data_IF_930856723082
#
_entry.id   IF_930856723082
#
_cell.length_a   1.000
_cell.length_b   1.000
_cell.length_c   1.000
_cell.angle_alpha   90.00
_cell.angle_beta   90.00
_cell.angle_gamma   90.00
#
_symmetry.space_group_name_H-M   'P 1'
#
loop_
_entity.id
_entity.type
_entity.pdbx_description
1 polymer ?
#
# COMPACT_ATOMS: atom_id res chain seq x y z
N UNK A 1 14.28 1.26 -11.20
CA UNK A 1 13.07 0.62 -10.44
C UNK A 1 13.75 -0.71 -10.52
N UNK A 2 14.31 -1.37 -11.10
CA UNK A 2 14.52 -2.94 -11.13
C UNK A 2 16.10 -2.78 -9.92
N UNK A 3 16.94 -1.85 -10.10
CA UNK A 3 18.19 -1.59 -9.68
C UNK A 3 17.45 -1.53 -7.93
N UNK A 4 16.22 -0.85 -7.58
CA UNK A 4 15.87 -0.60 -6.35
C UNK A 4 15.54 -1.92 -5.38
N UNK A 5 14.90 -2.95 -6.17
CA UNK A 5 14.37 -4.08 -6.21
C UNK A 5 15.93 -5.54 -6.08
N UNK A 6 16.60 -5.10 -7.19
CA UNK A 6 18.14 -6.12 -6.61
C UNK A 6 18.89 -5.68 -5.10
N UNK A 7 18.82 -4.23 -5.09
CA UNK A 7 19.36 -3.68 -4.00
C UNK A 7 18.53 -3.95 -2.32
N UNK A 8 17.21 -3.82 -2.93
CA UNK A 8 17.09 -4.27 -1.65
C UNK A 8 16.27 -5.86 -0.41
N UNK A 9 16.73 -6.60 -2.30
CA UNK A 9 16.75 -8.04 -2.01
C UNK A 9 18.15 -8.42 -1.80
N UNK A 10 19.45 -7.99 -1.90
CA UNK A 10 20.49 -7.88 -1.13
C UNK A 10 21.09 -7.30 -0.06
N UNK A 11 20.13 -6.60 0.45
CA UNK A 11 20.04 -5.86 1.68
C UNK A 11 19.31 -6.84 2.90
N UNK A 12 17.91 -7.14 2.49
CA UNK A 12 17.46 -8.14 3.23
C UNK A 12 18.25 -9.47 3.32
N UNK A 13 18.96 -10.07 2.48
CA UNK A 13 19.96 -11.18 2.70
C UNK A 13 20.83 -10.87 3.78
N UNK A 14 21.40 -9.62 3.62
CA UNK A 14 22.35 -9.47 5.10
C UNK A 14 21.83 -8.59 6.15
N UNK A 15 20.35 -8.77 6.31
CA UNK A 15 19.82 -8.07 7.63
C UNK A 15 20.23 -6.85 7.70
N UNK A 16 20.32 -5.76 6.69
CA UNK A 16 20.47 -4.11 7.04
C UNK A 16 18.74 -3.62 6.46
N UNK A 17 18.38 -3.69 7.41
CA UNK A 17 16.90 -3.18 7.27
C UNK A 17 16.70 -2.36 7.19
N UNK A 18 17.77 -0.74 8.20
CA UNK A 18 17.26 0.31 7.94
C UNK A 18 17.68 0.75 6.57
N UNK A 19 18.63 0.23 6.30
CA UNK A 19 18.65 0.80 4.42
C UNK A 19 17.95 -0.02 3.49
N UNK A 20 17.06 -0.85 3.79
CA UNK A 20 15.62 -1.18 2.85
C UNK A 20 14.94 -0.17 3.11
N UNK A 21 14.58 -0.08 4.31
CA UNK A 21 13.40 1.53 4.67
C UNK A 21 14.11 2.84 3.34
N UNK A 22 15.47 3.01 3.56
CA UNK A 22 15.64 4.16 2.73
C UNK A 22 15.53 3.77 1.56
N UNK A 23 16.18 2.56 0.69
CA UNK A 23 16.07 2.75 -0.97
C UNK A 23 14.49 2.59 -1.15
N UNK A 24 13.90 1.88 -0.25
CA UNK A 24 12.13 1.80 -0.66
C UNK A 24 11.26 2.72 -0.28
N UNK A 25 11.73 3.72 0.83
CA UNK A 25 11.09 4.73 0.74
C UNK A 25 11.63 6.14 -0.36
N UNK A 26 13.08 5.76 -0.93
CA UNK A 26 13.69 6.67 -2.30
C UNK A 26 12.48 6.17 -3.33
N UNK A 27 12.10 4.75 -3.75
CA UNK A 27 11.55 4.32 -4.57
C UNK A 27 10.39 4.52 -4.48
N UNK A 28 9.53 4.79 -3.28
CA UNK A 28 7.95 4.87 -3.70
C UNK A 28 7.32 6.53 -3.93
N UNK A 29 8.77 7.16 -4.15
CA UNK A 29 8.95 8.55 -4.39
C UNK A 29 9.06 9.07 -6.15
N UNK A 30 9.26 7.55 -6.74
CA UNK A 30 9.68 7.54 -8.06
C UNK A 30 8.64 6.35 -8.84
N UNK A 31 8.53 5.58 -7.74
CA UNK A 31 6.85 4.36 -8.24
C UNK A 31 6.07 4.97 -9.16
N UNK A 32 5.62 4.41 -10.20
CA UNK A 32 4.21 5.38 -10.84
C UNK A 32 3.38 4.02 -11.43
N UNK A 33 4.39 3.11 -11.29
CA UNK A 33 3.63 1.05 -11.53
C UNK A 33 2.95 0.90 -10.53
N UNK A 34 1.95 -0.31 -10.19
CA UNK A 34 0.80 -0.74 -9.18
C UNK A 34 1.61 -1.57 -8.38
N UNK A 35 3.09 -2.75 -9.55
CA UNK A 35 3.14 -3.94 -8.83
C UNK A 35 4.30 -3.66 -8.10
N UNK A 36 4.88 -2.02 -8.90
CA UNK A 36 5.99 -1.57 -7.72
C UNK A 36 5.99 -1.39 -6.86
N UNK A 37 4.63 -0.29 -6.80
CA UNK A 37 4.62 -0.18 -5.30
C UNK A 37 4.00 -0.96 -4.19
N UNK A 38 3.45 -1.95 -5.02
CA UNK A 38 3.15 -3.09 -4.36
C UNK A 38 4.33 -3.58 -3.49
N UNK A 39 5.38 -4.09 -4.25
CA UNK A 39 6.68 -4.87 -3.70
C UNK A 39 7.27 -3.80 -2.65
N UNK A 40 7.16 -2.20 -3.26
CA UNK A 40 8.03 -1.67 -2.40
C UNK A 40 7.38 -1.23 -1.05
N UNK A 41 6.07 -1.05 -0.95
CA UNK A 41 5.40 -1.26 0.62
C UNK A 41 5.50 -2.49 1.44
N UNK A 42 5.69 -3.50 0.29
CA UNK A 42 5.21 -5.00 1.29
C UNK A 42 7.36 -5.15 2.02
N UNK A 43 8.05 -4.51 1.28
CA UNK A 43 9.24 -4.92 1.82
C UNK A 43 9.72 -3.75 3.20
N UNK A 44 9.03 -2.38 3.09
CA UNK A 44 9.05 -1.33 3.93
C UNK A 44 8.66 -2.19 4.82
N UNK A 45 7.25 -3.14 4.92
CA UNK A 45 6.43 -3.30 5.71
C UNK A 45 7.60 -4.33 6.91
N UNK A 46 7.71 -5.07 6.13
CA UNK A 46 8.70 -6.63 6.46
C UNK A 46 10.40 -5.95 6.96
N UNK A 47 10.70 -4.66 6.58
CA UNK A 47 11.81 -3.90 7.00
C UNK A 47 11.32 -2.97 8.85
N UNK A 48 10.70 -2.64 8.88
CA UNK A 48 9.69 -1.99 10.08
C UNK A 48 9.41 -3.26 10.82
N UNK A 49 8.97 -4.14 10.48
CA UNK A 49 8.31 -5.11 11.81
C UNK A 49 9.83 -5.70 11.98
N UNK A 50 10.91 -5.72 11.26
CA UNK A 50 12.32 -6.02 12.13
C UNK A 50 13.17 -4.85 12.78
N UNK A 51 12.52 -4.38 12.19
CA UNK A 51 13.13 -3.14 13.75
C UNK A 51 12.00 -2.41 14.66
N UNK A 52 11.17 -3.38 14.81
CA UNK A 52 10.12 -3.15 15.96
C UNK A 52 9.46 -2.20 15.89
N UNK A 53 9.25 -1.24 14.54
CA UNK A 53 8.26 -0.18 14.10
C UNK A 53 7.08 -1.06 13.87
N UNK A 54 6.32 -1.91 14.57
CA UNK A 54 4.92 -2.25 14.35
C UNK A 54 3.91 -1.77 13.81
N UNK A 55 3.24 -0.85 14.01
CA UNK A 55 2.58 -0.03 13.64
C UNK A 55 2.79 0.78 12.31
N UNK A 56 4.10 1.20 11.82
CA UNK A 56 4.59 1.53 10.30
C UNK A 56 4.27 0.27 9.92
N UNK A 57 5.06 -1.27 10.07
CA UNK A 57 4.77 -2.14 9.32
C UNK A 57 3.39 -2.69 8.90
N UNK A 58 2.60 -3.19 10.11
CA UNK A 58 1.04 -3.01 9.42
C UNK A 58 0.44 -1.98 8.87
N UNK A 59 0.72 -1.09 8.83
CA UNK A 59 0.44 0.37 7.99
C UNK A 59 0.80 -0.12 6.48
N UNK A 60 1.40 0.09 6.47
CA UNK A 60 2.45 -0.28 4.95
C UNK A 60 1.96 -1.61 4.46
N UNK A 61 1.79 -2.68 5.46
CA UNK A 61 1.14 -3.93 4.71
C UNK A 61 -0.37 -3.92 4.42
N UNK A 62 -0.78 -3.14 5.11
CA UNK A 62 -2.42 -2.46 4.68
C UNK A 62 -2.77 -1.84 3.45
N UNK A 63 -1.64 -1.35 3.02
CA UNK A 63 -1.42 -0.64 1.37
C UNK A 63 -1.14 -1.14 0.61
N UNK A 64 -0.12 -2.34 0.79
CA UNK A 64 0.21 -4.08 -0.26
C UNK A 64 -1.12 -3.82 -1.00
N UNK A 65 -1.16 -3.23 -2.40
CA UNK A 65 -2.42 -3.60 -3.15
C UNK A 65 -2.73 -5.38 -3.34
N UNK A 66 -4.38 -5.57 -3.45
CA UNK A 66 -4.52 -6.92 -4.12
C UNK A 66 -4.64 -7.52 -5.25
N UNK A 67 -4.06 -9.33 -5.36
CA UNK A 67 -4.66 -9.03 -6.58
C UNK A 67 -3.05 -9.34 -6.93
N UNK A 68 -2.05 -8.69 -6.58
CA UNK A 68 -1.02 -8.58 -7.04
C UNK A 68 0.07 -9.56 -5.82
N UNK A 69 1.11 -9.99 -6.72
CA UNK A 69 1.90 -11.41 -5.98
C UNK A 69 1.82 -10.89 -4.41
N UNK A 70 2.73 -10.17 -4.32
CA UNK A 70 3.11 -9.57 -3.04
C UNK A 70 1.78 -8.88 -1.91
N UNK A 71 0.67 -9.07 -3.03
CA UNK A 71 -0.74 -9.42 -1.75
C UNK A 71 -0.59 -10.31 -1.14
N UNK A 72 -0.66 -11.63 -1.56
CA UNK A 72 -1.20 -12.40 -1.06
C UNK A 72 -0.29 -12.88 0.28
N UNK A 73 1.14 -12.81 -0.01
CA UNK A 73 2.21 -12.99 1.03
C UNK A 73 2.33 -11.76 2.17
N UNK A 74 1.69 -10.32 1.63
CA UNK A 74 1.13 -9.25 2.60
C UNK A 74 0.30 -9.52 3.41
N UNK A 75 -0.69 -9.77 2.91
CA UNK A 75 -1.91 -11.21 3.74
C UNK A 75 -1.38 -11.67 5.02
N UNK A 76 -1.21 -12.86 4.67
CA UNK A 76 -0.28 -13.59 5.60
C UNK A 76 0.81 -12.82 6.20
N UNK A 77 1.91 -12.59 6.24
CA UNK A 77 2.43 -11.30 7.03
C UNK A 77 1.63 -10.60 8.17
N UNK A 78 0.94 -9.82 7.48
CA UNK A 78 -0.31 -8.79 7.69
C UNK A 78 -0.91 -9.22 9.08
N UNK A 79 -1.35 -10.58 9.01
CA UNK A 79 -2.05 -11.56 9.92
C UNK A 79 -1.26 -11.95 11.04
N UNK A 80 0.16 -12.26 10.60
CA UNK A 80 0.76 -12.96 11.96
C UNK A 80 1.38 -11.65 12.52
N UNK A 81 1.37 -10.15 12.23
CA UNK A 81 1.97 -9.16 12.74
C UNK A 81 0.68 -8.90 13.63
N UNK A 82 -0.46 -8.81 13.20
CA UNK A 82 -1.35 -8.70 13.94
C UNK A 82 -1.81 -9.27 15.29
N UNK A 83 -1.42 -10.75 14.96
CA UNK A 83 -1.27 -11.71 16.41
C UNK A 83 -0.60 -11.31 17.75
N UNK A 84 0.70 -11.20 16.81
CA UNK A 84 1.70 -10.48 17.55
C UNK A 84 1.23 -9.22 18.45
N UNK A 85 0.95 -8.21 17.81
CA UNK A 85 0.68 -7.33 18.40
C UNK A 85 -0.69 -7.88 18.85
N UNK A 86 -1.72 -8.60 19.04
CA UNK A 86 -2.92 -8.63 19.25
C UNK A 86 -3.99 -7.79 19.44
N UNK A 87 -3.55 -7.38 17.76
CA UNK A 87 -4.70 -6.58 17.09
C UNK A 87 -5.93 -7.43 16.39
N UNK A 88 -6.95 -7.62 16.74
CA UNK A 88 -7.96 -8.15 16.19
C UNK A 88 -8.28 -7.50 14.81
N UNK A 89 -8.39 -6.38 14.68
CA UNK A 89 -8.94 -5.80 13.09
C UNK A 89 -7.60 -5.19 12.28
N UNK A 90 -7.07 -5.16 11.25
CA UNK A 90 -6.51 -4.69 10.63
C UNK A 90 -6.56 -2.95 10.34
N UNK A 91 -5.84 -1.95 10.26
CA UNK A 91 -6.53 -0.50 10.06
C UNK A 91 -6.99 -0.50 8.75
N UNK A 92 -7.84 0.06 8.55
CA UNK A 92 -8.55 0.84 7.60
C UNK A 92 -7.67 1.47 6.66
N UNK A 93 -7.88 1.72 4.97
CA UNK A 93 -6.94 2.53 4.43
C UNK A 93 -6.76 3.77 4.86
N UNK A 94 -7.52 4.20 5.42
CA UNK A 94 -7.31 6.23 5.99
C UNK A 94 -5.96 6.23 7.41
N UNK A 95 -6.58 5.30 7.74
CA UNK A 95 -5.84 5.05 9.25
C UNK A 95 -4.21 4.51 8.78
N UNK A 96 -4.24 3.73 7.69
CA UNK A 96 -2.79 3.62 7.65
C UNK A 96 -2.03 4.60 6.72
N UNK A 97 -3.07 5.23 5.82
CA UNK A 97 -2.34 5.94 5.03
C UNK A 97 -2.15 7.58 5.75
N UNK A 98 -2.76 7.78 7.20
CA UNK A 98 -2.29 9.06 8.21
C UNK A 98 -0.91 8.27 9.07
N UNK A 99 -0.95 7.09 9.52
CA UNK A 99 0.07 6.42 10.15
C UNK A 99 1.05 6.84 9.60
N UNK A 100 1.22 6.44 7.85
CA UNK A 100 2.65 6.75 7.58
C UNK A 100 3.04 7.88 7.20
N UNK A 101 1.81 9.08 6.94
CA UNK A 101 2.20 10.57 6.64
C UNK A 101 2.75 11.04 7.95
N UNK A 102 2.26 10.65 8.88
CA UNK A 102 3.01 11.14 10.50
C UNK A 102 4.48 10.99 10.37
N UNK A 103 4.74 9.68 9.67
CA UNK A 103 5.88 9.01 9.86
C UNK A 103 7.02 9.50 9.25
N UNK A 104 6.36 10.60 8.08
CA UNK A 104 6.84 11.60 7.65
C UNK A 104 7.52 10.68 6.16
N UNK A 105 6.50 9.61 5.81
CA UNK A 105 6.83 8.82 4.46
C UNK A 105 6.00 9.85 3.40
N UNK A 106 6.91 10.06 2.18
CA UNK A 106 5.67 10.29 0.97
C UNK A 106 5.45 9.05 0.15
N UNK A 107 4.13 9.41 0.27
CA UNK A 107 3.51 8.32 -0.69
C UNK A 107 3.54 8.45 -2.08
N UNK A 108 3.47 7.51 -2.80
CA UNK A 108 3.20 7.34 -3.98
C UNK A 108 2.60 8.77 -4.98
N UNK A 109 2.56 9.03 -5.88
CA UNK A 109 1.85 10.12 -6.60
C UNK A 109 0.23 9.71 -6.62
N UNK A 110 -0.35 10.59 -6.06
CA UNK A 110 -2.15 10.20 -6.15
C UNK A 110 -2.61 9.77 -7.09
N UNK A 111 -2.48 9.76 -8.26
CA UNK A 111 -2.88 8.81 -9.34
C UNK A 111 -2.46 7.66 -9.16
N UNK A 112 -1.43 6.71 -8.61
CA UNK A 112 -1.47 5.70 -8.23
C UNK A 112 -1.91 5.27 -7.30
N UNK A 113 -2.20 5.82 -6.14
CA UNK A 113 -3.02 5.76 -5.27
C UNK A 113 -4.50 5.42 -5.68
N UNK A 114 -5.24 6.73 -6.69
CA UNK A 114 -6.38 6.26 -6.97
C UNK A 114 -6.72 5.36 -7.90
N UNK A 115 -5.67 5.34 -8.75
CA UNK A 115 -5.51 4.06 -9.59
C UNK A 115 -6.09 2.59 -8.76
N UNK A 116 -5.08 2.56 -7.55
CA UNK A 116 -5.59 1.65 -6.58
C UNK A 116 -7.01 1.27 -6.62
N UNK A 117 -7.55 2.15 -5.64
CA UNK A 117 -8.77 1.82 -5.46
C UNK A 117 -10.18 2.16 -6.61
N UNK A 118 -9.49 2.64 -7.91
CA UNK A 118 -10.35 2.56 -9.17
C UNK A 118 -10.33 0.97 -9.16
N UNK A 119 -9.40 0.20 -9.57
CA UNK A 119 -8.82 -1.46 -9.66
C UNK A 119 -9.90 -2.04 -8.39
N UNK A 120 -10.11 -1.65 -7.07
CA UNK A 120 -10.19 -2.49 -6.30
C UNK A 120 -12.13 -2.11 -6.54
N UNK A 121 -12.63 -0.90 -6.70
CA UNK A 121 -13.83 -0.62 -7.06
C UNK A 121 -14.55 -1.51 -8.28
N UNK A 122 -13.92 -1.80 -8.99
CA UNK A 122 -14.33 -2.47 -10.92
C UNK A 122 -14.17 -3.62 -9.79
N UNK A 123 -12.97 -4.47 -9.42
CA UNK A 123 -13.13 -5.69 -9.22
C UNK A 123 -14.38 -6.11 -8.08
N UNK A 124 -14.93 -5.14 -7.13
CA UNK A 124 -15.82 -5.28 -6.12
C UNK A 124 -17.50 -5.15 -7.08
N UNK A 125 -17.67 -4.33 -8.18
CA UNK A 125 -18.50 -4.12 -8.94
C UNK A 125 -18.81 -5.83 -9.86
N UNK A 126 -17.19 -5.79 -10.13
CA UNK A 126 -17.72 -7.24 -11.08
C UNK A 126 -18.17 -8.23 -9.86
N UNK A 127 -17.90 -8.50 -8.84
CA UNK A 127 -18.28 -9.85 -7.75
C UNK A 127 -19.40 -9.23 -7.10
N UNK A 128 -20.41 -8.43 -7.44
CA UNK A 128 -21.60 -7.91 -7.07
C UNK A 128 -21.78 -7.55 -5.48
N UNK A 129 -20.58 -6.61 -4.88
CA UNK A 129 -20.55 -6.31 -4.15
C UNK A 129 -20.36 -4.65 -4.33
N UNK A 130 -21.42 -4.06 -5.13
CA UNK A 130 -21.83 -2.72 -4.99
C UNK A 130 -21.50 -1.70 -4.10
N UNK A 131 -22.00 -2.08 -2.68
CA UNK A 131 -21.83 -1.42 -1.53
C UNK A 131 -20.54 -0.96 -1.08
N UNK A 132 -19.87 -2.14 -0.91
CA UNK A 132 -18.26 -1.91 -0.72
C UNK A 132 -17.73 -1.22 -2.17
N UNK A 133 -18.14 -1.31 -3.56
CA UNK A 133 -17.57 -0.31 -4.67
C UNK A 133 -17.81 0.65 -4.42
N UNK A 134 -18.81 1.52 -3.80
CA UNK A 134 -19.38 2.96 -3.31
C UNK A 134 -18.21 2.96 -2.45
N UNK A 135 -17.71 2.48 -1.49
CA UNK A 135 -17.01 3.06 -0.61
C UNK A 135 -15.83 3.30 -1.06
N UNK A 136 -14.88 2.74 -2.21
CA UNK A 136 -13.86 2.96 -2.41
C UNK A 136 -13.66 4.32 -3.14
N UNK A 137 -15.52 4.52 -4.31
CA UNK A 137 -15.55 5.54 -5.24
C UNK A 137 -15.00 6.61 -3.99
N UNK A 138 -16.01 6.69 -3.12
CA UNK A 138 -16.08 7.82 -2.32
C UNK A 138 -14.65 8.01 -1.61
N UNK A 139 -13.68 7.09 -1.37
CA UNK A 139 -12.56 7.36 -0.99
C UNK A 139 -11.80 7.77 -1.72
N UNK A 140 -12.03 7.76 -3.21
CA UNK A 140 -11.29 8.16 -4.02
C UNK A 140 -11.61 9.61 -4.47
N UNK A 141 -12.81 9.74 -4.11
CA UNK A 141 -13.46 11.23 -4.15
C UNK A 141 -12.92 11.98 -2.94
N UNK A 142 -12.78 11.80 -1.96
CA UNK A 142 -11.95 12.32 -0.70
C UNK A 142 -10.33 12.82 -1.35
N UNK A 143 -9.49 11.72 -1.71
CA UNK A 143 -8.35 12.09 -2.03
C UNK A 143 -8.00 12.59 -3.29
N UNK A 144 -8.90 13.35 -4.37
CA UNK A 144 -9.06 14.00 -5.39
C UNK A 144 -9.88 14.95 -5.01
N UNK A 145 -9.24 16.34 -6.03
CA UNK A 145 -9.88 17.06 -6.56
C UNK A 145 -11.26 16.68 -7.11
N UNK A 146 -12.44 17.72 -7.67
CA UNK A 146 -13.40 17.60 -7.96
C UNK A 146 -13.25 17.65 -9.79
N UNK A 147 -12.29 18.14 -10.14
CA UNK A 147 -12.03 18.37 -11.63
C UNK A 147 -11.57 16.93 -12.19
N UNK A 148 -10.34 16.08 -11.07
CA UNK A 148 -10.14 14.59 -11.36
C UNK A 148 -11.09 13.26 -11.29
N UNK A 149 -12.15 13.72 -9.98
CA UNK A 149 -13.07 13.04 -10.23
C UNK A 149 -14.22 13.06 -11.67
N UNK A 150 -14.57 13.99 -12.15
CA UNK A 150 -15.50 13.92 -13.36
C UNK A 150 -14.72 12.99 -14.41
N UNK A 151 -13.30 13.12 -14.46
CA UNK A 151 -12.66 12.28 -15.72
C UNK A 151 -12.72 10.78 -15.36
N UNK A 152 -12.68 10.52 -14.10
CA UNK A 152 -12.67 8.99 -13.03
C UNK A 152 -13.96 8.49 -13.52
N UNK A 153 -14.94 9.31 -13.16
CA UNK A 153 -16.64 8.80 -13.52
C UNK A 153 -16.65 8.21 -15.06
N UNK A 154 -16.25 9.54 -15.80
CA UNK A 154 -16.56 8.64 -17.30
C UNK A 154 -15.67 7.53 -17.52
N UNK A 155 -15.20 7.34 -17.17
CA UNK A 155 -14.33 5.61 -17.30
C UNK A 155 -14.93 4.59 -16.94
N UNK A 156 -15.47 5.02 -15.58
CA UNK A 156 -16.75 3.67 -14.52
C UNK A 156 -17.50 3.56 -14.97
N UNK A 157 -18.17 4.53 -15.92
CA UNK A 157 -19.54 4.56 -15.93
C UNK A 157 -19.90 3.86 -17.54
#
# INVERSE_FOLDING_TARGET
>A
MQSHFALINVLARLERFDEIIEVARHGLRIATDRSAIGYLFYRLAFAYWNCDQLDLALACYRLVPRGEESGSSALEEMQGLMNEMGVSEPPTFEEAVETIRKAGLELPPVSAVTNQLADAAVQLVDNGFFFLARGCIFQMWRTMGNDELGSLNRSLG
#
